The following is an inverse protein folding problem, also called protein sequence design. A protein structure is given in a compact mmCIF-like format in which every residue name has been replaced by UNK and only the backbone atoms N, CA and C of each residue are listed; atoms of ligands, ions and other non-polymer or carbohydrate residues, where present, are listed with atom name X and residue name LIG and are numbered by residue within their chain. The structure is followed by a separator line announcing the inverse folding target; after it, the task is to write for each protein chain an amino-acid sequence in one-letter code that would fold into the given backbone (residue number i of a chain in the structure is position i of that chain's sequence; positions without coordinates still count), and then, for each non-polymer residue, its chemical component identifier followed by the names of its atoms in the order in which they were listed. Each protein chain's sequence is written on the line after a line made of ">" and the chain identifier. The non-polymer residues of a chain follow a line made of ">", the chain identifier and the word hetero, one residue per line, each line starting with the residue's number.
data_IF_983583841263
#
_entry.id   IF_983583841263
#
_cell.length_a   1.000
_cell.length_b   1.000
_cell.length_c   1.000
_cell.angle_alpha   90.00
_cell.angle_beta   90.00
_cell.angle_gamma   90.00
#
_symmetry.space_group_name_H-M   'P 1'
#
loop_
_entity.id
_entity.type
_entity.pdbx_description
1 polymer ?
#
# COMPACT_ATOMS: atom_id res chain seq x y z
N UNK A 1 4.77 -25.47 65.60
CA UNK A 1 3.17 -24.71 65.56
C UNK A 1 3.72 -23.19 65.09
N UNK A 2 3.15 -23.03 64.15
CA UNK A 2 2.18 -21.57 64.11
C UNK A 2 2.65 -20.39 64.74
N UNK A 3 3.48 -19.47 64.29
CA UNK A 3 3.09 -18.11 63.30
C UNK A 3 2.99 -17.06 63.91
N UNK A 4 3.17 -15.81 63.59
CA UNK A 4 3.10 -14.73 64.06
C UNK A 4 4.20 -14.02 63.74
N UNK A 5 4.15 -12.52 63.13
CA UNK A 5 3.27 -11.55 62.78
C UNK A 5 4.32 -10.85 62.24
N UNK A 6 4.04 -9.27 61.40
CA UNK A 6 4.32 -8.00 60.69
C UNK A 6 5.32 -7.46 59.54
N UNK A 7 4.56 -7.75 58.80
CA UNK A 7 4.61 -6.15 57.85
C UNK A 7 5.60 -5.32 58.09
N UNK A 8 6.32 -4.50 56.84
CA UNK A 8 5.85 -3.38 56.02
C UNK A 8 6.94 -3.45 54.72
N UNK A 9 5.66 -2.97 53.75
CA UNK A 9 6.89 -2.04 52.31
C UNK A 9 7.66 -0.80 52.43
N UNK A 10 8.79 -1.28 51.73
CA UNK A 10 9.28 0.22 51.11
C UNK A 10 10.21 0.22 49.81
N UNK A 11 10.41 0.55 49.17
CA UNK A 11 9.61 1.68 48.41
C UNK A 11 10.21 1.70 47.00
N UNK A 12 9.13 1.84 46.27
CA UNK A 12 9.49 2.05 44.45
C UNK A 12 10.81 3.15 44.44
N UNK A 13 11.81 3.00 43.33
CA UNK A 13 12.08 3.79 42.27
C UNK A 13 12.17 3.71 41.46
N UNK A 14 11.82 2.59 40.21
CA UNK A 14 12.20 2.37 38.73
C UNK A 14 11.95 4.27 38.33
N UNK A 15 13.46 4.65 37.54
CA UNK A 15 13.07 5.76 37.20
C UNK A 15 12.80 4.90 35.61
N UNK A 16 11.41 5.79 35.36
CA UNK A 16 10.96 5.72 33.65
C UNK A 16 11.94 6.73 32.88
N UNK A 17 13.07 6.59 32.39
CA UNK A 17 13.63 6.85 31.41
C UNK A 17 12.75 7.21 29.85
N UNK A 18 12.27 8.55 30.12
CA UNK A 18 11.65 8.74 28.89
C UNK A 18 12.33 9.27 27.65
N UNK A 19 13.10 8.07 27.00
CA UNK A 19 13.32 8.21 25.81
C UNK A 19 12.14 8.97 25.04
N UNK A 20 12.40 10.07 24.45
CA UNK A 20 12.07 10.41 22.95
C UNK A 20 12.23 9.85 22.05
N UNK A 21 11.66 9.45 21.49
CA UNK A 21 11.58 8.35 20.66
C UNK A 21 11.57 9.20 19.13
N UNK A 22 12.56 10.21 18.94
CA UNK A 22 12.70 10.64 17.31
C UNK A 22 12.49 9.31 16.40
N UNK A 23 11.54 9.59 15.33
CA UNK A 23 11.12 8.24 14.53
C UNK A 23 12.53 8.04 14.00
N UNK A 24 13.29 6.82 13.60
CA UNK A 24 13.90 5.87 12.71
C UNK A 24 14.11 6.94 11.67
N UNK A 25 14.79 6.48 10.96
CA UNK A 25 14.88 6.94 9.29
C UNK A 25 14.19 6.08 8.42
N UNK A 26 13.88 5.39 8.73
CA UNK A 26 13.06 3.60 8.02
C UNK A 26 11.26 4.33 8.20
N UNK A 27 11.05 5.02 9.13
CA UNK A 27 9.39 5.81 9.51
C UNK A 27 9.24 7.32 8.73
N UNK A 28 10.66 7.90 8.61
CA UNK A 28 10.60 9.36 7.83
C UNK A 28 10.68 8.92 6.34
N UNK A 29 10.92 7.97 5.86
CA UNK A 29 11.05 7.57 4.66
C UNK A 29 9.49 6.90 4.37
N UNK A 30 9.20 5.94 5.18
CA UNK A 30 7.69 5.48 5.15
C UNK A 30 6.54 6.86 4.80
N UNK A 31 6.49 7.98 5.64
CA UNK A 31 5.63 9.06 5.79
C UNK A 31 5.92 9.57 4.36
N UNK A 32 7.05 9.78 3.40
CA UNK A 32 6.99 10.21 2.05
C UNK A 32 6.25 10.04 1.15
N UNK A 33 5.64 8.94 1.33
CA UNK A 33 4.65 7.69 0.61
C UNK A 33 3.34 7.89 0.88
N UNK A 34 3.21 8.14 2.15
CA UNK A 34 1.92 8.33 2.59
C UNK A 34 0.72 9.13 1.93
N UNK A 35 -0.33 9.18 1.69
CA UNK A 35 -1.46 9.88 1.18
C UNK A 35 -2.00 10.54 2.58
N UNK A 36 -1.98 11.68 2.40
CA UNK A 36 -2.94 12.53 3.25
C UNK A 36 -4.40 11.88 3.18
N UNK A 37 -5.19 12.54 4.35
CA UNK A 37 -6.75 12.20 3.72
C UNK A 37 -7.16 13.01 2.90
N UNK A 38 -6.81 14.37 2.72
CA UNK A 38 -7.09 14.77 1.30
C UNK A 38 -6.98 14.38 0.39
N UNK A 39 -5.76 14.20 0.01
CA UNK A 39 -5.04 13.55 -0.93
C UNK A 39 -5.80 12.28 -1.37
N UNK A 40 -5.62 11.27 -0.40
CA UNK A 40 -6.37 10.19 -0.63
C UNK A 40 -8.03 10.39 -1.26
N UNK A 41 -8.75 11.12 -0.41
CA UNK A 41 -10.03 11.57 -1.21
C UNK A 41 -10.41 11.88 -2.38
N UNK A 42 -9.41 13.14 -2.88
CA UNK A 42 -9.20 13.46 -4.15
C UNK A 42 -8.66 12.06 -5.34
N UNK A 43 -7.64 11.56 -4.79
CA UNK A 43 -6.83 10.40 -5.99
C UNK A 43 -8.57 9.52 -5.91
N UNK A 44 -8.94 9.12 -4.89
CA UNK A 44 -9.49 7.79 -4.78
C UNK A 44 -10.86 8.28 -5.61
N UNK A 45 -11.16 9.57 -5.84
CA UNK A 45 -12.35 9.74 -6.85
C UNK A 45 -11.45 9.98 -8.41
N UNK A 46 -10.38 10.40 -8.29
CA UNK A 46 -9.88 10.38 -9.94
C UNK A 46 -9.69 9.15 -10.36
N UNK A 47 -9.04 8.05 -9.73
CA UNK A 47 -9.50 6.32 -10.07
C UNK A 47 -10.75 5.75 -10.34
N UNK A 48 -11.64 6.35 -9.53
CA UNK A 48 -12.79 6.19 -10.10
C UNK A 48 -13.61 6.49 -11.04
N UNK A 49 -13.23 7.74 -11.22
CA UNK A 49 -13.71 8.01 -12.39
C UNK A 49 -12.64 7.26 -13.59
N UNK A 50 -11.26 6.84 -13.59
CA UNK A 50 -10.66 5.84 -14.34
C UNK A 50 -11.36 4.63 -14.39
N UNK A 51 -12.51 4.28 -13.19
CA UNK A 51 -12.91 2.88 -13.16
C UNK A 51 -12.75 2.21 -12.61
N UNK A 52 -11.04 2.62 -11.55
CA UNK A 52 -10.84 1.90 -10.33
C UNK A 52 -11.89 1.58 -9.18
N UNK A 53 -11.66 0.51 -8.66
CA UNK A 53 -12.89 0.50 -6.98
C UNK A 53 -12.01 0.64 -6.17
N UNK A 54 -12.01 0.92 -5.25
CA UNK A 54 -11.47 0.56 -3.97
C UNK A 54 -12.27 -0.89 -3.32
N UNK A 55 -11.12 -1.60 -2.93
CA UNK A 55 -11.29 -3.28 -2.18
C UNK A 55 -11.98 -3.10 -1.10
N UNK A 56 -13.08 -3.63 -0.41
CA UNK A 56 -13.55 -3.34 1.00
C UNK A 56 -13.22 -4.77 1.95
N UNK A 57 -12.24 -5.21 1.82
CA UNK A 57 -11.48 -6.37 2.45
C UNK A 57 -10.09 -5.48 2.63
N UNK A 58 -9.58 -4.82 2.00
CA UNK A 58 -7.96 -4.37 2.22
C UNK A 58 -8.05 -3.46 1.66
N UNK A 59 -6.94 -2.01 1.92
CA UNK A 59 -6.14 -0.73 1.50
C UNK A 59 -6.24 -1.45 0.78
N UNK A 60 -6.83 -1.36 -0.71
CA UNK A 60 -6.13 -1.39 -2.10
C UNK A 60 -7.30 -0.98 -3.42
N UNK A 61 -6.70 -0.91 -4.55
CA UNK A 61 -7.23 -0.29 -5.54
C UNK A 61 -7.25 -1.58 -6.44
N UNK A 62 -8.58 -1.56 -7.17
CA UNK A 62 -8.59 -2.68 -8.27
C UNK A 62 -8.92 -1.87 -9.65
N UNK A 63 -8.90 -2.90 -10.63
CA UNK A 63 -9.35 -3.05 -11.73
C UNK A 63 -9.42 -4.27 -12.64
N UNK A 64 -10.24 -4.54 -13.58
CA UNK A 64 -10.34 -5.16 -15.03
C UNK A 64 -9.82 -4.52 -15.83
N UNK A 65 -8.86 -4.79 -17.13
CA UNK A 65 -8.33 -4.46 -18.10
C UNK A 65 -9.25 -5.89 -19.24
N UNK A 66 -10.09 -5.61 -20.21
CA UNK A 66 -9.99 -6.35 -21.62
C UNK A 66 -9.41 -5.39 -22.54
N UNK A 67 -9.09 -6.54 -23.12
CA UNK A 67 -8.03 -6.17 -24.48
C UNK A 67 -8.67 -7.33 -25.49
N UNK A 68 -8.23 -6.84 -27.12
CA UNK A 68 -8.43 -7.81 -28.23
C UNK A 68 -8.51 -9.18 -28.51
N UNK A 69 -7.00 -9.55 -27.74
CA UNK A 69 -6.67 -10.82 -27.70
C UNK A 69 -5.53 -10.80 -26.44
N UNK A 70 -4.54 -12.18 -25.79
CA UNK A 70 -3.60 -11.98 -25.63
C UNK A 70 -2.84 -11.32 -25.92
N UNK A 71 -2.20 -11.62 -26.99
CA UNK A 71 -1.04 -10.75 -27.68
C UNK A 71 -0.72 -9.31 -26.71
N UNK A 72 -2.02 -8.16 -27.33
CA UNK A 72 -2.32 -6.97 -26.94
C UNK A 72 -2.26 -6.74 -24.90
N UNK A 73 -2.46 -7.82 -24.53
CA UNK A 73 -2.78 -8.01 -22.85
C UNK A 73 -1.69 -8.31 -22.63
N UNK A 74 -0.28 -9.21 -22.80
CA UNK A 74 0.60 -9.53 -22.61
C UNK A 74 1.79 -8.60 -23.31
N UNK A 75 1.36 -7.41 -24.00
CA UNK A 75 2.40 -6.64 -24.49
C UNK A 75 1.86 -5.81 -23.60
N UNK A 76 0.64 -4.96 -22.78
CA UNK A 76 0.18 -4.25 -21.91
C UNK A 76 0.96 -4.86 -20.50
N UNK A 77 1.34 -6.10 -20.34
CA UNK A 77 1.21 -6.28 -19.16
C UNK A 77 3.00 -6.31 -18.98
N UNK A 78 3.19 -6.39 -20.28
CA UNK A 78 5.05 -6.12 -20.27
C UNK A 78 5.49 -4.43 -20.18
N UNK A 79 4.90 -3.83 -21.14
CA UNK A 79 5.32 -2.55 -20.31
C UNK A 79 4.71 -1.91 -19.16
N UNK A 80 3.58 -2.40 -17.89
CA UNK A 80 3.68 -2.26 -16.88
C UNK A 80 4.73 -3.18 -16.01
N UNK A 81 5.52 -4.29 -16.24
CA UNK A 81 6.02 -4.89 -15.60
C UNK A 81 7.43 -3.70 -15.40
N UNK A 82 7.67 -3.38 -16.99
CA UNK A 82 9.32 -2.56 -17.12
C UNK A 82 9.04 -1.12 -16.07
N UNK A 83 8.00 -0.53 -16.14
CA UNK A 83 7.60 0.40 -15.21
C UNK A 83 7.53 0.23 -13.44
N UNK A 84 7.00 -1.24 -13.09
CA UNK A 84 6.99 -1.73 -11.98
C UNK A 84 8.47 -2.09 -11.22
N UNK A 85 9.48 -2.41 -12.38
CA UNK A 85 10.82 -2.66 -12.04
C UNK A 85 11.48 -1.34 -11.66
N UNK A 86 11.27 -0.22 -12.91
CA UNK A 86 11.74 0.67 -12.45
C UNK A 86 11.41 2.57 -11.18
N UNK A 87 10.11 1.57 -10.87
CA UNK A 87 9.52 2.45 -9.29
C UNK A 87 9.85 1.11 -8.30
N UNK A 88 10.56 0.20 -8.60
CA UNK A 88 10.39 -1.00 -7.49
C UNK A 88 8.88 -1.04 -6.66
N UNK A 89 8.14 -0.84 -7.13
CA UNK A 89 6.64 -1.08 -7.10
C UNK A 89 5.60 -1.91 -8.17
N UNK A 90 5.63 -3.35 -7.33
CA UNK A 90 4.42 -4.10 -8.22
C UNK A 90 3.43 -4.59 -8.03
N UNK A 91 2.62 -4.80 -9.12
CA UNK A 91 0.95 -5.19 -9.08
C UNK A 91 0.82 -6.28 -8.82
N UNK A 92 0.13 -6.55 -7.85
CA UNK A 92 -0.44 -7.73 -8.23
C UNK A 92 -1.59 -7.98 -9.33
N UNK A 93 -1.98 -9.38 -9.82
CA UNK A 93 -2.23 -9.50 -11.50
C UNK A 93 -2.63 -10.77 -11.15
N UNK A 94 -3.99 -10.59 -12.26
CA UNK A 94 -4.29 -12.38 -12.11
C UNK A 94 -5.18 -12.01 -13.85
N UNK A 95 -4.12 -12.67 -14.98
CA UNK A 95 -4.76 -12.65 -16.71
C UNK A 95 -4.85 -14.26 -16.43
N UNK A 96 -6.40 -13.92 -17.41
CA UNK A 96 -6.96 -15.16 -18.56
C UNK A 96 -7.18 -14.51 -19.68
N UNK A 97 -6.17 -14.85 -20.71
CA UNK A 97 -6.66 -14.42 -22.42
C UNK A 97 -6.31 -13.30 -22.32
N UNK A 98 -7.57 -12.43 -22.87
CA UNK A 98 -7.40 -11.02 -22.94
C UNK A 98 -7.68 -10.15 -21.69
N UNK A 99 -8.29 -10.57 -20.82
CA UNK A 99 -8.74 -10.00 -19.61
C UNK A 99 -7.40 -9.85 -18.31
N UNK A 100 -6.80 -9.01 -18.07
CA UNK A 100 -6.09 -8.59 -16.71
C UNK A 100 -6.85 -7.86 -15.57
N UNK A 101 -6.80 -8.44 -14.32
CA UNK A 101 -7.48 -7.77 -13.54
C UNK A 101 -5.97 -7.70 -12.32
N UNK A 102 -5.89 -6.34 -11.97
CA UNK A 102 -4.72 -5.74 -11.40
C UNK A 102 -5.26 -5.36 -9.69
N UNK A 103 -4.79 -5.05 -9.18
CA UNK A 103 -4.97 -4.92 -7.43
C UNK A 103 -3.52 -4.34 -7.60
N UNK A 104 -3.99 -2.81 -6.66
CA UNK A 104 -2.47 -2.00 -5.99
C UNK A 104 -2.76 -1.77 -4.77
N UNK A 105 -1.25 -2.11 -3.83
CA UNK A 105 -1.25 -1.50 -2.77
C UNK A 105 0.50 -1.78 -2.50
N UNK A 106 0.16 -1.13 -1.09
CA UNK A 106 2.23 -1.30 -0.85
C UNK A 106 1.94 -1.96 0.46
N UNK A 107 2.75 -3.04 0.43
CA UNK A 107 2.71 -4.37 0.98
C UNK A 107 3.18 -4.16 2.31
N UNK A 108 4.64 -2.85 2.30
CA UNK A 108 5.45 -2.51 3.19
C UNK A 108 4.83 -1.76 4.31
N UNK A 109 3.56 -1.15 3.96
CA UNK A 109 2.99 -0.31 4.91
C UNK A 109 1.07 -0.71 4.87
N UNK A 110 0.90 -1.59 4.51
CA UNK A 110 -0.41 -2.25 4.01
C UNK A 110 -1.71 -1.19 3.83
N UNK A 111 -1.14 -0.31 3.24
CA UNK A 111 -2.17 0.74 2.63
C UNK A 111 -1.61 0.72 1.24
N UNK A 112 -2.74 1.97 1.03
CA UNK A 112 -2.75 2.45 -0.45
C UNK A 112 -1.51 3.92 -0.19
N UNK A 113 -0.44 3.94 -0.99
CA UNK A 113 0.47 5.36 -1.09
C UNK A 113 0.42 6.04 -2.44
N UNK A 114 0.90 6.76 -2.24
CA UNK A 114 1.58 8.01 -3.67
C UNK A 114 2.40 6.64 -4.46
N UNK A 115 2.68 5.56 -4.93
CA UNK A 115 3.81 4.74 -5.36
C UNK A 115 2.42 4.26 -6.22
N UNK A 116 0.92 3.21 -4.97
CA UNK A 116 0.31 2.91 -6.31
C UNK A 116 -0.70 3.75 -6.97
N UNK A 117 -0.89 5.08 -6.62
CA UNK A 117 -1.44 6.11 -7.45
C UNK A 117 -0.72 6.24 -8.70
N UNK A 118 0.58 6.35 -8.58
CA UNK A 118 1.53 6.58 -9.82
C UNK A 118 1.17 5.22 -10.82
N UNK A 119 1.61 4.16 -10.27
CA UNK A 119 1.34 2.71 -10.78
C UNK A 119 0.24 2.68 -11.71
N UNK A 120 -0.83 3.47 -11.19
CA UNK A 120 -2.17 3.35 -11.46
C UNK A 120 -2.42 4.26 -12.83
N UNK A 121 -1.91 5.47 -12.49
CA UNK A 121 -1.92 6.45 -13.59
C UNK A 121 -0.76 5.88 -14.79
N UNK A 122 -0.02 5.13 -14.37
CA UNK A 122 0.91 4.47 -15.54
C UNK A 122 0.23 3.88 -16.11
N UNK A 123 0.05 2.71 -15.69
CA UNK A 123 -1.50 1.64 -16.64
C UNK A 123 -2.12 2.01 -16.93
N UNK A 124 -2.96 2.91 -16.80
CA UNK A 124 -4.14 3.79 -17.58
C UNK A 124 -3.48 4.04 -19.13
N UNK A 125 -2.08 5.09 -18.67
CA UNK A 125 -1.76 5.28 -19.76
C UNK A 125 -1.07 4.10 -20.76
N UNK A 126 -1.01 2.96 -20.64
CA UNK A 126 -0.07 1.72 -21.03
C UNK A 126 -1.40 1.27 -21.58
N UNK A 127 -2.43 1.39 -21.08
CA UNK A 127 -3.91 0.79 -21.69
C UNK A 127 -4.60 1.33 -22.62
N UNK A 128 -4.48 3.08 -22.73
CA UNK A 128 -5.16 3.55 -23.80
C UNK A 128 -4.31 3.19 -24.89
N UNK A 129 -3.29 2.86 -25.16
CA UNK A 129 -2.10 2.73 -26.89
C UNK A 129 -1.79 1.37 -26.58
N UNK A 130 -2.97 0.00 -26.50
CA UNK A 130 -2.89 -0.65 -26.83
C UNK A 130 -3.81 -0.97 -28.16
#
# INVERSE_FOLDING_TARGET
>A
MAAALGTRGATRRLLAALRDRSPGLAAMSADAHLLTAEERNQVILELKAAGWSKLTDRDAIYKEFSFKNFNQAFGFMSRVALQAEKMNHHPEWFNAYNKVQITLTSHDCGQLTKRDVKLAKFIEKAAASM
#
